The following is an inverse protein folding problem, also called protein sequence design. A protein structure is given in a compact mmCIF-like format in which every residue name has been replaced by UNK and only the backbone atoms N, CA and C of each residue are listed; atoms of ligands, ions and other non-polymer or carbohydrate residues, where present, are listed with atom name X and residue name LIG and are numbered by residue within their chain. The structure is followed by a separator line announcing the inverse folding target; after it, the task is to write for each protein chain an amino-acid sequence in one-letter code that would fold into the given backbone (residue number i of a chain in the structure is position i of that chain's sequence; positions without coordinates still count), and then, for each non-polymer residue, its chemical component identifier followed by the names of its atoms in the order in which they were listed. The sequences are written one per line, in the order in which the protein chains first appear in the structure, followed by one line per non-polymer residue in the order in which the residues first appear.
data_IF_173317531864
#
_entry.id   IF_173317531864
#
_cell.length_a   1.000
_cell.length_b   1.000
_cell.length_c   1.000
_cell.angle_alpha   90.00
_cell.angle_beta   90.00
_cell.angle_gamma   90.00
#
_symmetry.space_group_name_H-M   'P 1'
#
loop_
_entity.id
_entity.type
_entity.pdbx_description
1 polymer ?
#
# COMPACT_ATOMS: atom_id res chain seq x y z
N UNK A 1 -13.34 7.31 -4.06
CA UNK A 1 -11.80 7.23 -3.59
C UNK A 1 -12.20 7.24 -2.03
N UNK A 2 -12.26 5.65 -1.42
CA UNK A 2 -12.60 5.65 0.24
C UNK A 2 -11.34 4.39 0.01
N UNK A 3 -10.59 4.34 0.90
CA UNK A 3 -9.68 3.00 1.48
C UNK A 3 -10.10 1.81 1.62
N UNK A 4 -11.96 1.69 1.97
CA UNK A 4 -12.23 0.96 2.81
C UNK A 4 -13.55 0.87 1.99
N UNK A 5 -14.09 0.82 0.65
CA UNK A 5 -15.23 0.87 -0.16
C UNK A 5 -16.20 -0.38 -0.21
N UNK A 6 -17.28 -0.09 0.13
CA UNK A 6 -18.23 -1.47 -0.25
C UNK A 6 -18.77 -1.28 -1.38
N UNK A 7 -18.76 -2.42 -2.09
CA UNK A 7 -18.99 -2.80 -3.02
C UNK A 7 -20.56 -2.45 -3.27
N UNK A 8 -20.80 -2.08 -4.35
CA UNK A 8 -22.60 -1.71 -4.70
C UNK A 8 -22.58 -1.82 -6.23
N UNK A 9 -23.96 -1.42 -6.79
CA UNK A 9 -24.64 -2.02 -7.76
C UNK A 9 -24.16 -1.18 -8.93
N UNK A 10 -23.06 -0.09 -8.88
CA UNK A 10 -22.42 0.39 -9.58
C UNK A 10 -21.92 -0.04 -10.97
N UNK A 11 -21.74 0.06 -11.98
CA UNK A 11 -21.34 -0.96 -13.36
C UNK A 11 -19.99 -0.04 -13.59
N UNK A 12 -18.92 -1.24 -13.85
CA UNK A 12 -17.82 -0.81 -14.07
C UNK A 12 -17.68 0.06 -15.36
N UNK A 13 -17.06 1.17 -15.58
CA UNK A 13 -17.38 1.97 -16.88
C UNK A 13 -15.69 2.45 -17.59
N UNK A 14 -15.41 2.35 -18.64
CA UNK A 14 -14.43 3.12 -19.42
C UNK A 14 -14.26 4.04 -18.66
N UNK A 15 -12.98 4.20 -18.08
CA UNK A 15 -12.36 5.62 -17.29
C UNK A 15 -12.16 5.28 -16.34
N UNK A 16 -12.53 4.20 -15.28
CA UNK A 16 -12.67 3.84 -14.14
C UNK A 16 -11.10 3.59 -13.65
N UNK A 17 -10.36 3.68 -12.36
CA UNK A 17 -10.05 2.77 -11.68
C UNK A 17 -10.46 2.00 -10.80
N UNK A 18 -9.92 0.35 -10.64
CA UNK A 18 -10.11 -0.76 -10.04
C UNK A 18 -9.05 -1.14 -9.00
N UNK A 19 -9.15 -0.92 -7.43
CA UNK A 19 -8.91 -1.04 -6.74
C UNK A 19 -9.12 -2.60 -6.61
N UNK A 20 -8.30 -3.68 -6.52
CA UNK A 20 -8.33 -4.80 -5.96
C UNK A 20 -7.16 -5.18 -4.70
N UNK A 21 -8.23 -5.39 -3.72
CA UNK A 21 -7.48 -5.34 -2.49
C UNK A 21 -7.61 -6.97 -1.73
N UNK A 22 -7.40 -8.23 -1.60
CA UNK A 22 -7.29 -9.41 -1.76
C UNK A 22 -5.63 -10.18 -1.40
N UNK A 23 -6.11 -11.48 -0.39
CA UNK A 23 -5.22 -12.39 -0.34
C UNK A 23 -5.71 -13.78 0.11
N UNK A 24 -4.81 -14.81 1.15
CA UNK A 24 -5.44 -16.08 0.93
C UNK A 24 -4.37 -16.34 2.03
N UNK A 25 -5.34 -17.81 3.00
CA UNK A 25 -4.83 -18.04 4.08
C UNK A 25 -4.19 -19.76 3.75
N UNK A 26 -3.10 -19.85 4.15
CA UNK A 26 -2.43 -20.89 3.88
C UNK A 26 -1.77 -21.73 5.04
N UNK A 27 -1.95 -22.29 5.82
CA UNK A 27 -1.53 -23.19 6.97
C UNK A 27 -1.45 -22.10 8.11
N UNK A 28 -2.91 -21.27 8.02
CA UNK A 28 -3.51 -20.66 9.05
C UNK A 28 -2.73 -19.27 8.98
N UNK A 29 -1.37 -18.72 8.47
CA UNK A 29 -0.78 -17.44 7.85
C UNK A 29 -1.89 -17.03 6.68
N UNK A 30 -2.06 -15.29 7.02
CA UNK A 30 -3.04 -14.63 6.02
C UNK A 30 -2.00 -13.93 4.89
N UNK A 31 -2.00 -13.55 3.97
CA UNK A 31 -1.22 -12.69 2.85
C UNK A 31 -2.18 -11.64 2.82
N UNK A 32 -1.74 -10.23 2.26
CA UNK A 32 -2.38 -9.20 1.89
C UNK A 32 -2.09 -8.61 0.76
N UNK A 33 -2.73 -8.29 -0.36
CA UNK A 33 -2.13 -7.17 -1.39
C UNK A 33 -2.90 -6.84 -1.75
N UNK A 34 -2.48 -5.77 -2.20
CA UNK A 34 -3.29 -4.40 -2.85
C UNK A 34 -2.65 -4.08 -4.33
N UNK A 35 -3.81 -3.97 -5.36
CA UNK A 35 -2.80 -3.53 -6.86
C UNK A 35 -4.49 -2.63 -7.71
N UNK A 36 -4.02 -1.74 -8.44
CA UNK A 36 -4.52 -0.85 -8.96
C UNK A 36 -5.28 -1.26 -10.06
N UNK A 37 -5.60 -0.93 -11.25
CA UNK A 37 -5.85 -1.21 -12.76
C UNK A 37 -6.79 -0.12 -13.21
N UNK A 38 -6.63 -0.34 -14.49
CA UNK A 38 -7.47 0.35 -15.11
C UNK A 38 -8.57 -0.06 -16.59
N UNK A 39 -10.01 0.72 -16.48
CA UNK A 39 -10.68 0.03 -17.95
C UNK A 39 -10.32 1.35 -18.82
N UNK A 40 -9.44 0.54 -19.89
CA UNK A 40 -9.27 2.00 -20.70
C UNK A 40 -8.67 2.97 -20.65
N UNK A 41 -8.53 4.02 -20.83
CA UNK A 41 -8.06 4.94 -20.91
C UNK A 41 -8.38 6.33 -19.54
N UNK A 42 -7.58 6.44 -18.78
CA UNK A 42 -7.96 7.07 -17.61
C UNK A 42 -7.48 8.62 -17.43
N UNK A 43 -7.96 9.15 -17.00
CA UNK A 43 -7.65 10.93 -16.80
C UNK A 43 -5.63 10.95 -16.21
N UNK A 44 -4.98 11.65 -17.02
CA UNK A 44 -3.56 11.47 -16.67
C UNK A 44 -3.14 11.55 -15.16
N UNK A 45 -4.30 12.32 -14.82
CA UNK A 45 -3.64 13.04 -13.22
C UNK A 45 -3.84 11.38 -12.47
N UNK A 46 -4.66 10.35 -13.01
CA UNK A 46 -4.48 9.19 -12.25
C UNK A 46 -3.83 8.82 -12.62
N UNK A 47 -3.12 8.64 -13.60
CA UNK A 47 -1.81 7.80 -14.19
C UNK A 47 -0.73 8.31 -13.30
N UNK A 48 -0.43 9.82 -13.20
CA UNK A 48 0.48 10.20 -11.91
C UNK A 48 0.04 10.00 -10.82
N UNK A 49 -0.84 9.89 -9.96
CA UNK A 49 -0.81 9.70 -8.41
C UNK A 49 -0.64 8.17 -8.76
N UNK A 50 -0.60 7.27 -9.79
CA UNK A 50 -0.39 5.57 -9.20
C UNK A 50 0.99 5.83 -9.50
N UNK A 51 1.47 6.46 -10.75
CA UNK A 51 3.30 6.59 -10.20
C UNK A 51 4.20 6.85 -9.09
N UNK A 52 2.85 8.09 -8.01
CA UNK A 52 3.83 8.25 -7.08
C UNK A 52 3.57 7.67 -5.89
N UNK A 53 2.11 7.06 -5.75
CA UNK A 53 1.55 5.49 -4.90
C UNK A 53 2.77 4.43 -4.82
N UNK A 54 3.14 3.90 -6.46
CA UNK A 54 4.13 3.17 -6.60
C UNK A 54 5.42 3.46 -5.92
N UNK A 55 5.79 4.44 -6.34
CA UNK A 55 7.29 5.23 -5.76
C UNK A 55 7.14 5.31 -4.01
N UNK A 56 6.42 5.81 -3.06
CA UNK A 56 5.99 5.52 -2.11
C UNK A 56 6.01 4.44 -1.50
N UNK A 57 5.30 3.23 -2.46
CA UNK A 57 5.22 1.54 -1.63
C UNK A 57 6.90 1.17 -1.69
N UNK A 58 7.58 1.35 -3.03
CA UNK A 58 9.12 1.19 -2.98
C UNK A 58 9.79 2.40 -1.36
N UNK A 59 9.48 2.91 -1.84
CA UNK A 59 10.44 4.13 -0.63
C UNK A 59 10.12 3.26 1.13
N UNK A 60 9.01 3.31 1.03
CA UNK A 60 8.71 2.22 2.18
C UNK A 60 8.77 1.08 2.63
N UNK A 61 9.37 -0.01 1.08
CA UNK A 61 10.22 -1.10 1.52
C UNK A 61 11.62 -1.03 1.37
N UNK A 62 12.35 0.15 1.13
CA UNK A 62 13.32 0.07 0.64
C UNK A 62 13.85 0.49 2.11
N UNK A 63 12.94 1.08 3.15
CA UNK A 63 13.56 1.89 4.47
C UNK A 63 14.04 0.72 5.42
N UNK A 64 13.15 -0.58 4.68
CA UNK A 64 13.07 -1.28 6.11
C UNK A 64 14.45 -1.66 6.45
N UNK A 65 14.52 -1.82 8.02
CA UNK A 65 15.71 -1.93 8.43
C UNK A 65 15.49 -3.05 9.96
N UNK A 66 16.33 -3.65 10.16
CA UNK A 66 16.28 -4.33 11.55
C UNK A 66 16.63 -3.22 12.19
N UNK A 67 16.18 -2.70 13.53
CA UNK A 67 16.50 -2.16 14.77
C UNK A 67 16.04 -0.51 14.04
N UNK A 68 15.58 -0.33 13.52
CA UNK A 68 14.58 1.60 13.20
C UNK A 68 13.04 0.75 14.05
N UNK A 69 12.77 2.37 14.27
CA UNK A 69 11.51 2.34 14.59
C UNK A 69 10.36 2.18 13.59
N UNK A 70 9.40 1.70 14.06
CA UNK A 70 7.59 0.98 12.85
C UNK A 70 7.25 2.83 11.90
N UNK A 71 7.87 3.87 12.99
CA UNK A 71 7.70 5.24 12.42
C UNK A 71 8.10 5.60 10.83
N UNK A 72 9.29 5.20 10.51
CA UNK A 72 10.47 5.81 10.13
C UNK A 72 10.22 4.92 8.26
N UNK A 73 9.54 4.09 8.34
CA UNK A 73 8.92 3.42 7.37
C UNK A 73 7.75 3.86 6.67
N UNK A 74 6.89 4.40 7.62
CA UNK A 74 5.48 5.24 7.42
C UNK A 74 6.24 6.48 7.13
N UNK A 75 7.02 7.33 7.50
CA UNK A 75 7.84 8.50 7.12
C UNK A 75 8.13 8.30 5.86
N UNK A 76 9.19 7.89 5.51
CA UNK A 76 9.83 7.33 4.08
C UNK A 76 9.03 7.35 2.85
N UNK A 77 7.37 6.16 3.50
CA UNK A 77 6.75 6.35 2.47
C UNK A 77 5.85 7.59 2.62
N UNK A 78 5.54 8.28 3.68
CA UNK A 78 4.49 9.19 3.67
C UNK A 78 5.37 10.60 2.58
N UNK A 79 6.64 10.51 2.92
CA UNK A 79 7.18 12.09 2.51
C UNK A 79 7.19 11.80 0.99
N UNK A 80 7.08 10.93 -0.03
CA UNK A 80 6.93 10.59 -1.60
C UNK A 80 5.71 11.21 -1.58
N UNK A 81 4.46 11.18 -0.99
CA UNK A 81 3.01 11.52 -1.41
C UNK A 81 3.33 13.20 -0.86
N UNK A 82 3.64 13.20 0.23
CA UNK A 82 4.07 14.98 0.39
C UNK A 82 4.71 15.63 -0.32
N UNK A 83 6.02 15.36 -0.43
CA UNK A 83 6.51 16.07 -1.75
C UNK A 83 6.04 16.65 -2.97
N UNK A 84 5.22 15.09 -3.22
CA UNK A 84 4.50 15.44 -4.82
C UNK A 84 3.02 16.84 -4.33
N UNK A 85 3.10 17.13 -3.58
CA UNK A 85 1.50 17.52 -3.12
C UNK A 85 0.39 16.93 -3.01
N UNK A 86 0.83 15.68 -2.51
CA UNK A 86 -0.63 14.94 -2.45
C UNK A 86 -1.22 14.69 -0.49
N UNK A 87 -0.37 14.94 0.04
CA UNK A 87 -0.19 14.26 1.40
C UNK A 87 -1.34 14.28 2.57
N UNK A 88 -2.18 15.45 2.02
CA UNK A 88 -3.74 15.87 2.45
C UNK A 88 -4.83 14.34 1.77
N UNK A 89 -4.15 13.83 1.30
CA UNK A 89 -5.20 12.89 0.12
C UNK A 89 -4.89 11.23 1.03
N UNK A 90 -3.33 11.09 1.56
CA UNK A 90 -2.58 10.23 2.15
C UNK A 90 -3.30 9.69 3.56
N UNK A 91 -4.41 9.22 4.09
CA UNK A 91 -5.45 9.48 4.90
C UNK A 91 -5.49 8.10 5.77
N UNK A 92 -4.59 6.97 5.60
CA UNK A 92 -4.27 6.19 6.80
C UNK A 92 -2.98 5.66 7.18
N UNK A 93 -2.82 5.09 7.96
CA UNK A 93 -1.36 4.35 8.17
C UNK A 93 -0.71 3.80 6.99
N UNK A 94 0.27 3.61 6.44
CA UNK A 94 1.25 3.20 5.86
C UNK A 94 1.16 1.09 6.11
N UNK A 95 0.60 1.02 6.64
CA UNK A 95 0.45 -0.26 7.10
C UNK A 95 0.28 -0.79 8.28
N UNK A 96 0.35 -2.21 8.47
CA UNK A 96 -0.08 -2.81 9.70
C UNK A 96 0.64 -4.77 9.57
N UNK A 97 0.87 -5.27 10.57
CA UNK A 97 1.40 -6.63 10.93
C UNK A 97 0.60 -7.19 11.13
N UNK A 98 0.85 -8.59 9.92
CA UNK A 98 0.02 -9.27 9.23
C UNK A 98 1.17 -10.91 9.50
N UNK A 99 -0.37 -12.19 9.99
CA UNK A 99 0.53 -13.21 9.92
C UNK A 99 -0.53 -14.47 10.48
N UNK A 100 -1.10 -14.39 11.96
CA UNK A 100 -1.79 -15.78 12.06
C UNK A 100 -3.62 -14.41 11.87
N UNK A 101 -3.27 -13.33 12.21
CA UNK A 101 -4.54 -12.39 11.90
C UNK A 101 -4.29 -11.51 10.79
N UNK A 102 -5.54 -10.74 9.78
CA UNK A 102 -4.79 -10.21 8.95
C UNK A 102 -4.52 -9.01 9.39
N UNK A 103 -4.94 -8.23 11.05
CA UNK A 103 -4.63 -7.20 11.31
C UNK A 103 -3.95 -7.16 12.50
N UNK A 104 -2.30 -7.48 13.06
CA UNK A 104 -2.19 -7.48 14.35
C UNK A 104 -0.92 -6.04 14.18
N UNK A 105 0.28 -6.56 15.26
CA UNK A 105 1.15 -5.87 15.27
C UNK A 105 2.84 -6.02 14.63
N UNK A 106 3.31 -5.27 14.06
CA UNK A 106 3.15 -3.74 14.31
C UNK A 106 2.10 -2.70 13.83
N UNK A 107 1.99 -1.57 14.21
CA UNK A 107 0.97 -0.65 13.21
C UNK A 107 2.53 0.19 12.43
N UNK A 108 2.67 0.21 11.22
CA UNK A 108 3.48 1.31 10.64
C UNK A 108 2.94 2.41 10.11
N UNK A 109 2.69 3.79 11.18
CA UNK A 109 1.99 4.76 11.21
C UNK A 109 3.67 5.68 12.13
N UNK A 110 3.04 6.46 12.18
CA UNK A 110 3.66 8.34 12.77
C UNK A 110 3.28 7.57 13.89
N UNK A 111 4.51 8.02 15.07
CA UNK A 111 4.45 7.76 16.59
C UNK A 111 4.55 6.39 16.93
N UNK A 112 4.67 5.66 15.95
CA UNK A 112 4.83 4.10 16.83
C UNK A 112 6.28 3.83 16.50
N UNK A 113 7.33 4.05 18.10
CA UNK A 113 8.27 3.85 18.37
C UNK A 113 8.92 2.06 18.78
N UNK A 114 8.25 1.66 18.18
CA UNK A 114 8.42 0.10 18.12
C UNK A 114 9.67 -0.45 17.32
N UNK A 115 10.41 -0.64 17.76
CA UNK A 115 11.89 -1.06 16.85
C UNK A 115 11.43 -2.29 16.13
N UNK A 116 11.78 -2.48 14.99
CA UNK A 116 11.64 -3.84 14.04
C UNK A 116 12.80 -4.93 14.45
N UNK A 117 12.67 -5.94 14.60
CA UNK A 117 13.51 -7.13 14.67
C UNK A 117 13.25 -8.11 13.12
N UNK A 118 14.48 -8.63 12.85
CA UNK A 118 14.14 -9.95 12.42
C UNK A 118 12.59 -11.07 12.39
N UNK A 119 12.10 -11.22 11.32
CA UNK A 119 10.53 -11.98 11.28
C UNK A 119 9.59 -10.95 11.82
N UNK A 120 9.56 -10.09 12.19
CA UNK A 120 8.38 -9.27 12.12
C UNK A 120 7.69 -9.41 10.26
N UNK A 121 6.41 -9.28 10.04
CA UNK A 121 5.94 -9.18 8.58
C UNK A 121 4.86 -8.04 9.22
N UNK A 122 4.47 -7.69 7.58
CA UNK A 122 4.05 -6.18 7.88
C UNK A 122 3.60 -5.54 6.40
N UNK A 123 2.47 -5.13 6.37
CA UNK A 123 2.07 -4.62 4.91
C UNK A 123 2.76 -2.95 4.69
N UNK A 124 2.95 -2.75 3.48
CA UNK A 124 3.20 -1.47 2.99
C UNK A 124 2.54 -0.75 1.87
N UNK A 125 1.49 -0.44 1.76
CA UNK A 125 0.63 -0.04 1.44
C UNK A 125 -0.24 1.50 1.24
N UNK A 126 1.08 2.50 0.60
CA UNK A 126 0.46 3.51 0.63
C UNK A 126 -0.64 4.12 -0.14
N UNK A 127 -1.19 4.87 -0.16
CA UNK A 127 -2.45 5.50 -1.13
C UNK A 127 -2.90 6.90 -1.30
N UNK A 128 -3.84 7.33 -2.18
CA UNK A 128 -4.18 8.23 -2.73
C UNK A 128 -5.73 8.32 -2.88
N UNK A 129 -6.33 9.21 -2.52
CA UNK A 129 -7.92 8.95 -2.55
C UNK A 129 -8.39 10.62 -2.88
N UNK A 130 -8.71 11.10 -4.41
CA UNK A 130 -8.89 12.24 -4.50
C UNK A 130 -10.61 12.06 -4.58
N UNK A 131 -11.18 13.13 -4.17
CA UNK A 131 -12.89 12.88 -3.67
C UNK A 131 -13.47 13.13 -4.71
N UNK A 132 -14.13 12.46 -5.45
CA UNK A 132 -15.03 12.47 -6.23
C UNK A 132 -14.19 12.01 -7.61
N UNK A 133 -12.96 11.87 -7.35
CA UNK A 133 -12.25 11.29 -9.25
C UNK A 133 -11.84 9.87 -9.07
N UNK A 134 -11.42 9.61 -8.25
CA UNK A 134 -10.37 8.00 -7.80
C UNK A 134 -9.30 7.71 -6.67
N UNK A 135 -9.25 6.90 -6.81
CA UNK A 135 -8.35 6.36 -5.49
C UNK A 135 -7.40 5.41 -6.11
N UNK A 136 -6.30 5.35 -5.76
CA UNK A 136 -4.75 4.39 -5.69
C UNK A 136 -4.29 3.92 -4.37
N UNK A 137 -4.23 2.38 -4.43
CA UNK A 137 -3.26 1.94 -3.54
C UNK A 137 -2.79 0.82 -4.17
N UNK A 138 -0.94 0.80 -3.53
CA UNK A 138 -0.85 -0.37 -3.66
C UNK A 138 0.41 -0.94 -2.84
N UNK A 139 -0.35 -1.85 -2.40
CA UNK A 139 0.51 -2.92 -1.14
C UNK A 139 1.68 -4.57 -1.59
N UNK A 140 1.99 -4.22 -0.51
CA UNK A 140 2.68 -5.36 -0.18
C UNK A 140 3.35 -6.07 0.93
N UNK A 141 3.33 -7.09 1.48
CA UNK A 141 3.54 -8.14 2.44
C UNK A 141 5.17 -7.59 2.37
N UNK A 142 6.16 -7.63 3.66
CA UNK A 142 7.28 -7.34 3.55
C UNK A 142 7.55 -8.19 4.94
N UNK A 143 8.29 -8.73 5.32
CA UNK A 143 9.65 -9.56 6.11
C UNK A 143 10.39 -8.58 6.28
N UNK A 144 10.84 -8.55 7.88
CA UNK A 144 12.48 -7.97 7.97
C UNK A 144 13.00 -9.08 8.30
N UNK A 145 14.22 -9.09 7.66
CA UNK A 145 15.28 -9.99 7.58
C UNK A 145 16.89 -9.50 8.64
N UNK A 146 17.41 -10.28 8.94
CA UNK A 146 18.97 -9.68 9.26
C UNK A 146 19.45 -8.39 8.53
N UNK A 147 19.35 -8.20 7.35
CA UNK A 147 20.19 -7.49 6.05
C UNK A 147 18.95 -6.17 5.50
N UNK A 148 17.77 -6.18 5.66
CA UNK A 148 17.02 -5.46 5.78
C UNK A 148 15.30 -6.09 5.07
N UNK A 149 14.75 -5.55 4.94
CA UNK A 149 12.96 -5.78 4.26
C UNK A 149 13.33 -6.80 3.06
N UNK A 150 12.35 -7.57 3.13
CA UNK A 150 12.12 -8.34 1.65
C UNK A 150 10.75 -8.31 1.42
N UNK A 151 10.30 -8.30 0.36
CA UNK A 151 9.38 -8.41 -0.44
C UNK A 151 8.67 -9.85 -0.57
N UNK A 152 7.03 -10.17 0.29
CA UNK A 152 7.22 -10.88 0.02
C UNK A 152 5.93 -11.45 -1.42
N UNK A 153 5.41 -10.40 -1.54
CA UNK A 153 4.74 -9.75 -2.73
C UNK A 153 5.15 -9.87 -4.03
N UNK A 154 5.21 -10.82 -5.05
CA UNK A 154 5.60 -10.84 -6.28
C UNK A 154 5.10 -10.21 -7.38
N UNK A 155 3.63 -9.88 -7.17
CA UNK A 155 2.53 -9.52 -8.41
C UNK A 155 3.01 -8.24 -8.90
N UNK A 156 3.15 -7.51 -10.48
CA UNK A 156 3.67 -6.54 -10.75
C UNK A 156 2.73 -5.94 -10.12
N UNK A 157 3.48 -4.16 -9.88
CA UNK A 157 3.23 -3.10 -9.64
C UNK A 157 2.51 -2.03 -10.37
N UNK A 158 3.23 -1.96 -11.87
CA UNK A 158 2.64 -0.89 -12.88
C UNK A 158 0.84 -1.30 -12.62
N UNK A 159 0.71 0.48 -13.25
CA UNK A 159 -1.11 0.05 -14.01
C UNK A 159 -1.19 -0.55 -15.03
N UNK A 160 -2.09 -1.71 -15.15
CA UNK A 160 -2.26 -2.16 -15.86
C UNK A 160 -3.60 -2.12 -16.33
N UNK A 161 -3.86 -1.84 -17.83
CA UNK A 161 -5.51 -1.92 -18.36
C UNK A 161 -6.08 -3.33 -18.26
N UNK A 162 -7.30 -3.92 -17.48
CA UNK A 162 -7.76 -4.72 -17.60
C UNK A 162 -8.96 -5.16 -18.84
N UNK A 163 -9.11 -4.19 -19.73
CA UNK A 163 -10.15 -4.41 -20.98
C UNK A 163 -10.02 -2.84 -21.50
#
# INVERSE_FOLDING_TARGET
ALPHATPTDRKLQAGDLLIIDWGATVGGYISDITRTFTLGEIDPELEKIHSIVQGSNAAGREAVQPGIACQEIDRASRAVIENAGYGQFFIHRTGHGIGLEGHEHPNIREGNLQTLIPGMTFTVEPGIYLPDRGGVRVEDDVIVTDSGGESLSTYNRQLEAIA
#
